data_IF_314733283252
#
_entry.id   IF_314733283252
#
_cell.length_a   1.000
_cell.length_b   1.000
_cell.length_c   1.000
_cell.angle_alpha   90.00
_cell.angle_beta   90.00
_cell.angle_gamma   90.00
#
_symmetry.space_group_name_H-M   'P 1'
#
loop_
_entity.id
_entity.type
_entity.pdbx_description
1 polymer ?
#
# COMPACT_ATOMS: atom_id res chain seq x y z
N UNK A 1 -0.53 -27.26 19.33
CA UNK A 1 0.98 -28.06 19.26
C UNK A 1 1.77 -27.03 19.18
N UNK A 2 2.72 -26.38 20.05
CA UNK A 2 3.79 -25.32 19.57
C UNK A 2 4.71 -25.77 18.36
N UNK A 3 4.08 -24.79 17.18
CA UNK A 3 5.36 -24.82 16.41
C UNK A 3 7.05 -24.33 16.81
N UNK A 4 8.13 -25.30 16.43
CA UNK A 4 8.98 -25.76 17.57
C UNK A 4 9.85 -24.52 15.94
N UNK A 5 10.21 -22.81 16.42
CA UNK A 5 10.93 -22.18 15.53
C UNK A 5 12.38 -22.65 15.46
N UNK A 6 12.87 -22.57 14.49
CA UNK A 6 14.06 -22.65 13.84
C UNK A 6 14.82 -22.05 14.70
N UNK A 7 16.16 -21.96 14.76
CA UNK A 7 17.17 -20.57 14.89
C UNK A 7 17.47 -19.43 14.00
N UNK A 8 17.06 -20.10 12.97
CA UNK A 8 16.70 -18.93 11.50
C UNK A 8 15.91 -18.46 11.89
N UNK A 9 14.58 -18.95 12.36
CA UNK A 9 13.57 -17.80 11.93
C UNK A 9 13.40 -16.99 13.74
N UNK A 10 13.83 -17.49 14.43
CA UNK A 10 13.98 -16.73 15.64
C UNK A 10 14.64 -15.65 15.52
N UNK A 11 15.83 -15.64 14.97
CA UNK A 11 16.69 -14.68 14.68
C UNK A 11 16.13 -13.50 13.77
N UNK A 12 15.35 -13.67 12.62
CA UNK A 12 14.86 -13.45 11.75
C UNK A 12 13.53 -12.43 12.42
N UNK A 13 12.79 -13.15 13.34
CA UNK A 13 11.66 -12.50 13.92
C UNK A 13 12.33 -11.57 14.97
N UNK A 14 13.48 -11.60 15.40
CA UNK A 14 14.25 -10.53 16.28
C UNK A 14 14.60 -9.45 15.56
N UNK A 15 15.05 -9.86 14.61
CA UNK A 15 15.85 -8.46 13.48
C UNK A 15 14.63 -7.57 13.10
N UNK A 16 13.33 -8.13 12.97
CA UNK A 16 12.31 -7.78 12.40
C UNK A 16 11.61 -6.73 14.00
N UNK A 17 11.29 -7.01 15.14
CA UNK A 17 11.12 -6.41 16.25
C UNK A 17 12.08 -5.23 16.45
N UNK A 18 13.39 -5.31 16.14
CA UNK A 18 14.46 -4.50 16.11
C UNK A 18 14.33 -3.31 15.24
N UNK A 19 13.52 -3.74 13.40
CA UNK A 19 13.44 -2.88 12.61
C UNK A 19 12.19 -1.70 12.91
N UNK A 20 11.20 -2.62 13.50
CA UNK A 20 9.90 -1.94 13.62
C UNK A 20 10.11 -0.49 15.21
N UNK A 21 10.81 -1.11 15.85
CA UNK A 21 11.09 0.14 16.85
C UNK A 21 12.31 1.09 16.03
N UNK A 22 12.84 0.87 15.53
CA UNK A 22 14.23 1.79 15.44
C UNK A 22 13.73 2.68 14.07
N UNK A 23 12.11 1.95 13.29
CA UNK A 23 11.83 2.89 12.41
C UNK A 23 10.86 4.14 12.82
N UNK A 24 10.40 3.82 14.00
CA UNK A 24 9.78 4.47 14.77
C UNK A 24 10.31 5.51 15.87
N UNK A 25 11.46 5.61 15.50
CA UNK A 25 12.34 6.28 16.46
C UNK A 25 13.73 7.18 15.47
N UNK A 26 12.96 8.59 16.44
CA UNK A 26 14.20 9.97 15.62
C UNK A 26 15.78 9.35 15.92
N UNK A 27 15.94 8.63 17.10
CA UNK A 27 17.13 8.22 17.59
C UNK A 27 16.89 6.87 18.94
N UNK A 28 17.65 6.37 18.98
CA UNK A 28 17.47 5.13 20.22
C UNK A 28 18.90 5.01 20.68
N UNK A 29 18.91 4.10 21.60
CA UNK A 29 19.77 3.38 22.62
C UNK A 29 19.78 2.24 22.45
N UNK A 30 21.01 1.18 22.49
CA UNK A 30 20.89 0.16 23.05
C UNK A 30 19.60 -0.36 24.08
N UNK A 31 19.72 0.38 24.82
CA UNK A 31 18.91 0.09 26.09
C UNK A 31 17.89 0.38 26.02
N UNK A 32 17.02 1.84 25.14
CA UNK A 32 15.59 1.83 24.72
C UNK A 32 14.68 0.70 24.00
N UNK A 33 16.07 0.33 22.97
CA UNK A 33 15.64 -0.66 21.95
C UNK A 33 15.51 -2.20 22.94
N UNK A 34 16.16 -2.71 23.43
CA UNK A 34 16.24 -3.47 24.45
C UNK A 34 14.62 -3.66 25.13
N UNK A 35 14.54 -2.90 25.81
CA UNK A 35 13.32 -2.48 26.46
C UNK A 35 11.96 -2.51 26.01
N UNK A 36 11.76 -1.60 24.90
CA UNK A 36 10.38 -1.56 23.34
C UNK A 36 10.36 -2.90 23.24
N UNK A 37 11.61 -3.89 23.08
CA UNK A 37 11.36 -4.70 22.39
C UNK A 37 11.23 -6.37 23.28
N UNK A 38 11.69 -6.37 24.41
CA UNK A 38 11.63 -7.30 25.62
C UNK A 38 12.75 -8.28 25.37
N UNK A 39 13.83 -8.09 24.29
CA UNK A 39 14.78 -8.67 23.99
C UNK A 39 15.78 -8.58 25.08
N UNK A 40 17.00 -9.43 25.10
CA UNK A 40 18.12 -9.65 26.26
C UNK A 40 18.99 -8.52 25.23
N UNK A 41 19.83 -7.84 26.11
CA UNK A 41 20.42 -6.95 26.00
C UNK A 41 21.71 -6.95 24.88
N UNK A 42 21.89 -8.50 25.07
CA UNK A 42 23.05 -9.15 24.60
C UNK A 42 22.92 -9.26 23.04
N UNK A 43 21.36 -9.75 22.82
CA UNK A 43 20.60 -10.16 21.42
C UNK A 43 20.39 -8.85 21.07
N UNK A 44 19.66 -7.74 21.48
CA UNK A 44 19.88 -6.45 20.89
C UNK A 44 21.51 -5.91 20.46
N UNK A 45 22.28 -5.98 20.61
CA UNK A 45 23.61 -5.55 20.89
C UNK A 45 24.06 -6.14 19.73
N UNK A 46 23.68 -7.49 19.75
CA UNK A 46 23.99 -8.44 18.22
C UNK A 46 23.52 -8.07 16.89
N UNK A 47 22.19 -7.30 17.50
CA UNK A 47 22.10 -7.43 15.91
C UNK A 47 22.18 -5.69 15.75
N UNK A 48 22.22 -4.80 16.26
CA UNK A 48 22.39 -3.03 16.35
C UNK A 48 23.68 -3.26 15.69
N UNK A 49 24.98 -3.88 15.82
CA UNK A 49 26.14 -3.96 15.68
C UNK A 49 26.09 -4.84 14.16
N UNK A 50 25.48 -5.86 13.71
CA UNK A 50 25.19 -6.30 12.58
C UNK A 50 24.86 -5.17 11.44
N UNK A 51 23.56 -4.75 12.17
CA UNK A 51 22.91 -3.53 11.18
C UNK A 51 23.73 -2.22 10.83
N UNK A 52 24.79 -1.46 12.11
CA UNK A 52 25.70 -0.83 11.80
C UNK A 52 27.00 -1.17 11.01
N UNK A 53 27.36 -2.44 11.06
CA UNK A 53 27.90 -2.59 9.95
C UNK A 53 27.75 -2.79 8.85
N UNK A 54 26.60 -3.67 8.47
CA UNK A 54 25.38 -3.34 7.09
C UNK A 54 25.52 -1.81 6.70
N UNK A 55 25.80 -0.36 7.58
CA UNK A 55 25.31 0.74 7.20
C UNK A 55 23.84 1.25 7.76
N UNK A 56 23.13 0.34 7.84
CA UNK A 56 21.31 0.55 8.09
C UNK A 56 21.19 1.20 9.10
N UNK A 57 21.61 1.61 10.01
CA UNK A 57 21.98 2.67 11.39
C UNK A 57 23.22 2.80 11.38
N UNK A 58 23.21 4.04 12.05
CA UNK A 58 24.38 5.11 12.41
C UNK A 58 24.83 5.78 13.47
N UNK A 59 26.04 5.50 14.29
CA UNK A 59 25.87 6.19 15.60
C UNK A 59 26.26 7.84 15.65
N UNK A 60 25.14 8.47 16.24
CA UNK A 60 24.73 9.59 16.40
C UNK A 60 25.58 10.46 17.66
N UNK A 61 26.82 10.37 17.85
CA UNK A 61 27.73 10.61 18.74
C UNK A 61 27.48 10.43 20.06
N UNK A 62 28.41 11.11 21.55
CA UNK A 62 27.58 10.47 22.78
C UNK A 62 26.98 11.04 23.39
N UNK A 63 26.15 11.54 23.95
CA UNK A 63 25.42 12.76 24.65
C UNK A 63 26.61 13.03 25.85
N UNK A 64 26.96 14.17 26.52
CA UNK A 64 27.93 14.31 27.36
C UNK A 64 26.86 14.09 28.72
N UNK A 65 27.01 13.25 29.10
CA UNK A 65 26.62 13.30 30.94
C UNK A 65 28.14 13.50 31.72
N UNK A 66 27.34 13.96 32.79
CA UNK A 66 28.44 14.62 33.77
C UNK A 66 28.77 13.06 34.56
N UNK A 67 28.00 12.24 34.61
CA UNK A 67 28.23 11.00 35.37
C UNK A 67 27.99 9.62 34.77
N UNK A 68 29.10 9.08 34.67
CA UNK A 68 29.26 7.50 33.47
C UNK A 68 29.29 7.74 32.40
N UNK A 69 29.96 6.51 31.54
CA UNK A 69 29.82 6.23 30.57
C UNK A 69 28.84 6.38 29.58
N UNK A 70 28.95 7.56 28.81
CA UNK A 70 27.59 7.84 28.05
C UNK A 70 27.43 7.00 27.04
N UNK A 71 25.87 6.59 27.09
CA UNK A 71 25.44 5.56 26.67
C UNK A 71 25.35 5.85 24.74
N UNK A 72 26.12 5.20 23.81
CA UNK A 72 26.03 5.83 22.54
C UNK A 72 24.50 5.45 21.88
N UNK A 73 23.88 6.60 20.87
CA UNK A 73 23.35 6.77 20.28
C UNK A 73 23.35 6.32 18.71
N UNK A 74 21.91 6.19 18.25
CA UNK A 74 22.05 5.74 16.86
C UNK A 74 20.49 6.26 16.63
N UNK A 75 20.91 6.39 15.15
CA UNK A 75 19.73 6.78 14.13
C UNK A 75 19.97 5.92 13.15
N UNK A 76 18.39 5.33 12.31
CA UNK A 76 18.11 4.81 11.12
C UNK A 76 18.57 5.55 9.77
N UNK A 77 19.52 4.97 9.28
CA UNK A 77 19.98 5.82 7.91
C UNK A 77 18.81 5.45 7.33
N UNK A 78 18.20 6.55 7.07
CA UNK A 78 17.27 6.92 6.00
C UNK A 78 17.18 6.62 4.46
N UNK A 79 18.93 6.61 3.82
CA UNK A 79 19.26 6.48 2.91
C UNK A 79 20.06 5.39 2.63
N UNK A 80 19.76 4.17 3.68
CA UNK A 80 20.35 3.05 3.35
C UNK A 80 19.75 2.15 1.75
N UNK A 81 18.75 2.34 1.77
CA UNK A 81 18.27 1.92 0.30
C UNK A 81 17.13 3.28 0.14
N UNK A 82 16.91 3.37 -0.91
CA UNK A 82 15.26 3.71 -1.42
C UNK A 82 14.11 2.91 -1.96
N UNK A 83 13.50 3.40 -2.06
CA UNK A 83 11.79 2.47 -2.64
C UNK A 83 11.27 3.28 -3.86
N UNK A 84 11.44 3.26 -5.12
CA UNK A 84 10.54 3.79 -5.97
C UNK A 84 9.12 3.20 -6.23
N UNK A 85 8.19 4.07 -6.11
CA UNK A 85 6.85 4.11 -6.20
C UNK A 85 6.43 4.26 -7.36
N UNK A 86 5.55 3.72 -8.82
CA UNK A 86 5.44 4.10 -9.68
C UNK A 86 3.94 3.75 -9.90
N UNK A 87 3.29 4.28 -10.94
CA UNK A 87 1.93 3.75 -11.24
C UNK A 87 1.39 5.09 -12.71
N UNK A 88 0.63 3.96 -13.42
CA UNK A 88 0.38 5.33 -14.50
C UNK A 88 -1.22 6.14 -14.35
N UNK A 89 -1.82 6.85 -14.73
CA UNK A 89 -2.72 7.37 -14.83
C UNK A 89 -2.79 8.50 -15.82
N UNK A 90 -4.36 8.97 -15.86
CA UNK A 90 -4.67 10.04 -16.95
C UNK A 90 -5.12 11.63 -16.16
N UNK A 91 -5.35 12.82 -17.53
CA UNK A 91 -5.70 13.35 -17.13
C UNK A 91 -6.58 14.15 -18.47
N UNK A 92 -7.83 13.76 -18.93
CA UNK A 92 -8.39 13.86 -19.81
C UNK A 92 -8.00 12.52 -20.92
N UNK A 93 -7.71 13.08 -22.11
CA UNK A 93 -7.51 11.90 -23.36
C UNK A 93 -5.10 11.31 -23.02
N UNK A 94 -5.10 12.15 -21.66
CA UNK A 94 -3.30 11.98 -21.98
C UNK A 94 -2.76 11.21 -20.69
N UNK A 95 -1.89 10.26 -20.91
CA UNK A 95 -1.76 9.47 -20.10
C UNK A 95 -0.04 9.82 -19.43
N UNK A 96 0.02 9.58 -18.65
CA UNK A 96 1.26 9.70 -17.74
C UNK A 96 1.88 8.69 -16.52
N UNK A 97 3.01 8.64 -16.50
CA UNK A 97 3.22 7.45 -15.14
C UNK A 97 3.86 8.76 -13.57
N UNK A 98 3.24 8.33 -12.94
CA UNK A 98 3.56 9.01 -11.77
C UNK A 98 4.10 8.19 -11.13
N UNK A 99 5.81 8.98 -10.40
CA UNK A 99 6.74 8.25 -9.61
C UNK A 99 6.96 9.32 -8.34
N UNK A 100 7.22 8.49 -7.45
CA UNK A 100 8.17 8.97 -6.04
C UNK A 100 9.12 8.17 -5.72
N UNK A 101 10.38 8.81 -5.41
CA UNK A 101 11.29 7.57 -4.70
C UNK A 101 11.20 8.42 -2.84
N UNK A 102 11.01 7.29 -2.65
CA UNK A 102 11.28 7.41 -1.14
C UNK A 102 12.58 6.61 0.02
N UNK A 103 12.72 7.31 0.84
CA UNK A 103 13.67 6.77 2.03
C UNK A 103 12.79 5.75 2.87
N UNK A 104 14.09 5.09 3.32
CA UNK A 104 13.22 4.06 4.20
C UNK A 104 12.22 4.63 5.20
N UNK A 105 12.47 6.25 5.47
CA UNK A 105 11.38 6.21 6.40
C UNK A 105 10.40 7.07 6.06
N UNK A 106 9.92 6.86 4.87
CA UNK A 106 9.01 7.59 4.06
C UNK A 106 8.69 8.46 3.50
N UNK A 107 9.99 9.69 3.88
CA UNK A 107 9.97 10.99 3.15
C UNK A 107 10.31 10.75 1.66
N UNK A 108 9.43 11.48 1.04
CA UNK A 108 9.90 11.66 -0.39
C UNK A 108 10.77 12.25 -1.01
N UNK A 109 11.98 11.58 -1.86
CA UNK A 109 13.33 12.24 -2.19
C UNK A 109 13.01 13.23 -3.43
N UNK A 110 11.85 12.38 -4.14
CA UNK A 110 11.67 13.16 -5.45
C UNK A 110 10.86 12.39 -5.97
N UNK A 111 9.49 13.14 -6.93
CA UNK A 111 8.73 12.62 -7.21
C UNK A 111 8.20 13.90 -8.43
N UNK A 112 8.12 13.15 -9.76
CA UNK A 112 7.32 13.59 -11.05
C UNK A 112 6.50 12.82 -11.78
N UNK A 113 5.98 13.21 -12.40
CA UNK A 113 4.92 13.11 -14.02
C UNK A 113 5.91 12.73 -14.93
N UNK A 114 5.81 11.83 -15.94
CA UNK A 114 6.13 11.74 -17.41
C UNK A 114 4.86 11.09 -18.40
N UNK A 115 4.36 12.59 -19.12
CA UNK A 115 3.84 12.28 -20.18
C UNK A 115 4.14 11.61 -20.89
N UNK A 116 3.08 10.69 -21.74
CA UNK A 116 2.83 9.88 -22.73
C UNK A 116 2.13 9.88 -23.43
N UNK A 117 1.90 9.35 -24.90
CA UNK A 117 0.96 9.16 -25.90
C UNK A 117 0.00 7.85 -25.30
N UNK A 118 0.66 6.73 -25.02
CA UNK A 118 0.26 5.65 -24.39
C UNK A 118 1.11 5.16 -23.42
N UNK A 119 0.80 4.32 -22.45
CA UNK A 119 1.57 3.62 -21.18
C UNK A 119 1.70 2.15 -21.66
N UNK A 120 3.35 2.03 -22.06
CA UNK A 120 3.60 0.32 -22.46
C UNK A 120 4.68 0.26 -21.52
N UNK A 121 5.32 -1.27 -21.93
CA UNK A 121 6.33 -1.86 -20.92
C UNK A 121 7.41 -0.64 -21.47
N UNK A 122 7.68 -0.45 -22.39
CA UNK A 122 9.29 0.36 -22.77
C UNK A 122 8.78 2.18 -22.32
N UNK A 123 7.52 2.47 -21.77
CA UNK A 123 7.54 3.60 -20.93
C UNK A 123 7.80 2.92 -19.75
N UNK A 124 8.03 2.29 -18.99
CA UNK A 124 8.30 1.92 -17.69
C UNK A 124 9.97 1.50 -17.75
N UNK A 125 10.49 1.08 -18.92
CA UNK A 125 11.56 0.70 -19.01
C UNK A 125 12.66 1.59 -19.13
N UNK A 126 12.12 2.80 -19.60
CA UNK A 126 12.89 3.88 -20.32
C UNK A 126 13.25 4.27 -18.02
N UNK A 127 11.88 4.98 -18.18
CA UNK A 127 11.44 5.44 -17.24
C UNK A 127 12.62 5.39 -16.06
N UNK A 128 12.60 4.20 -15.49
CA UNK A 128 13.15 2.91 -14.70
C UNK A 128 14.29 2.99 -15.19
N UNK A 129 15.04 2.76 -16.50
CA UNK A 129 16.26 2.91 -16.30
C UNK A 129 17.22 3.74 -15.76
N UNK A 130 16.20 5.08 -16.47
CA UNK A 130 16.65 6.17 -16.08
C UNK A 130 17.07 6.67 -14.62
N UNK A 131 16.32 5.70 -13.82
CA UNK A 131 15.65 6.45 -12.60
C UNK A 131 16.89 5.34 -11.81
N UNK A 132 16.99 4.12 -12.17
CA UNK A 132 18.07 3.60 -11.48
C UNK A 132 18.99 4.27 -11.68
N UNK A 133 19.69 4.45 -12.86
CA UNK A 133 21.25 4.69 -12.94
C UNK A 133 21.41 6.47 -11.92
N UNK A 134 20.30 7.32 -11.90
CA UNK A 134 20.29 8.32 -11.68
C UNK A 134 20.43 7.91 -9.43
N UNK A 135 20.31 7.11 -9.34
CA UNK A 135 19.43 6.14 -7.89
C UNK A 135 20.27 5.16 -8.10
N UNK A 136 21.39 4.45 -7.97
CA UNK A 136 21.73 3.54 -7.62
C UNK A 136 21.27 2.86 -5.90
N UNK A 137 20.76 3.64 -5.43
CA UNK A 137 20.48 3.83 -3.72
C UNK A 137 18.79 2.78 -3.51
N UNK A 138 18.11 3.11 -5.26
CA UNK A 138 16.74 2.56 -4.67
C UNK A 138 16.95 1.02 -5.41
N UNK A 139 16.26 -0.01 -3.92
CA UNK A 139 16.92 -1.55 -4.35
C UNK A 139 15.69 -2.17 -4.53
N UNK A 140 14.26 -1.17 -4.30
CA UNK A 140 12.70 -2.10 -4.97
C UNK A 140 12.29 -0.78 -5.51
N UNK A 141 10.97 -1.56 -6.62
CA UNK A 141 10.48 -0.54 -7.12
C UNK A 141 8.63 -1.30 -7.41
N UNK A 142 7.83 -0.69 -6.76
CA UNK A 142 6.67 -0.87 -6.59
C UNK A 142 5.55 -0.06 -7.41
N UNK A 143 5.19 -1.15 -8.66
CA UNK A 143 4.56 -1.02 -9.36
C UNK A 143 2.62 -0.65 -8.99
N UNK A 144 2.43 0.03 -9.07
CA UNK A 144 0.71 0.17 -9.03
C UNK A 144 0.25 -0.07 -10.69
N UNK A 145 -0.90 -0.98 -10.83
CA UNK A 145 -1.75 -1.24 -12.04
C UNK A 145 -3.25 -0.41 -11.92
N UNK A 146 -3.54 0.00 -12.64
CA UNK A 146 -5.06 0.04 -12.67
C UNK A 146 -6.09 -0.99 -13.39
N UNK A 147 -6.14 -2.12 -12.62
CA UNK A 147 -6.28 -3.49 -13.11
C UNK A 147 -5.70 -5.04 -12.42
N UNK A 148 -6.20 -5.93 -12.97
CA UNK A 148 -6.18 -7.05 -12.37
C UNK A 148 -4.73 -7.92 -12.96
N UNK A 149 -3.98 -8.72 -12.12
CA UNK A 149 -3.16 -9.12 -12.79
C UNK A 149 -2.86 -10.88 -11.93
N UNK A 150 -2.54 -11.50 -12.69
CA UNK A 150 -1.81 -13.10 -12.18
C UNK A 150 -0.77 -13.62 -12.48
N UNK A 151 0.31 -14.12 -11.61
CA UNK A 151 1.15 -14.59 -12.04
C UNK A 151 2.19 -13.91 -12.68
N UNK A 152 2.11 -12.37 -12.38
CA UNK A 152 2.72 -11.37 -13.12
C UNK A 152 2.26 -11.24 -14.60
N UNK A 153 1.06 -11.36 -15.04
CA UNK A 153 0.82 -11.05 -16.34
C UNK A 153 -0.27 -10.56 -16.06
N UNK A 154 -0.55 -8.62 -16.67
CA UNK A 154 -1.53 -8.47 -16.32
C UNK A 154 -2.66 -8.58 -17.28
N UNK A 155 -4.29 -9.42 -16.69
CA UNK A 155 -4.98 -9.71 -17.48
C UNK A 155 -5.96 -8.48 -18.09
N UNK A 156 -6.43 -7.49 -17.62
CA UNK A 156 -6.77 -6.37 -17.57
C UNK A 156 -6.52 -4.89 -16.91
N UNK A 157 -6.16 -4.57 -17.85
CA UNK A 157 -5.77 -2.98 -17.33
C UNK A 157 -6.43 -1.95 -17.94
N UNK A 158 -6.58 -0.49 -17.43
CA UNK A 158 -7.40 0.44 -18.21
C UNK A 158 -6.14 1.28 -19.18
N UNK A 159 -4.95 0.92 -18.85
CA UNK A 159 -2.98 1.06 -19.77
C UNK A 159 -3.51 -0.02 -20.40
N UNK A 160 -4.32 -0.42 -21.55
CA UNK A 160 -4.87 -1.05 -22.58
C UNK A 160 -3.19 -1.87 -23.35
N UNK A 161 -2.25 -0.24 -23.30
CA UNK A 161 -0.68 -1.58 -23.56
C UNK A 161 -0.17 -2.12 -22.80
N UNK A 162 -0.67 -2.27 -21.50
CA UNK A 162 0.17 -3.12 -21.17
C UNK A 162 -0.58 -4.55 -20.35
N UNK A 163 -1.67 -4.88 -21.47
CA UNK A 163 -2.32 -6.01 -21.14
C UNK A 163 -1.85 -6.98 -21.80
N UNK A 164 -1.68 -8.42 -21.14
CA UNK A 164 -1.12 -9.17 -21.53
C UNK A 164 0.44 -9.28 -21.68
N UNK A 165 1.24 -8.47 -20.43
CA UNK A 165 2.80 -8.10 -20.20
C UNK A 165 2.91 -8.80 -19.00
N UNK A 166 3.82 -9.16 -19.09
CA UNK A 166 4.96 -9.66 -17.89
C UNK A 166 5.59 -8.29 -17.62
N UNK A 167 5.21 -7.36 -17.09
CA UNK A 167 5.57 -6.16 -16.61
C UNK A 167 7.15 -6.59 -16.03
N UNK A 168 7.20 -6.98 -14.31
CA UNK A 168 7.45 -7.45 -13.57
C UNK A 168 8.71 -8.36 -13.87
N UNK A 169 8.53 -9.68 -14.31
CA UNK A 169 9.29 -10.25 -15.18
C UNK A 169 10.41 -9.59 -16.20
N UNK A 170 9.87 -8.91 -17.09
CA UNK A 170 10.65 -8.69 -18.04
C UNK A 170 11.80 -7.30 -17.21
N UNK A 171 11.10 -6.77 -16.29
CA UNK A 171 12.01 -5.35 -15.62
C UNK A 171 12.99 -6.48 -14.77
N UNK A 172 12.96 -7.33 -14.29
CA UNK A 172 13.68 -7.88 -13.35
C UNK A 172 14.47 -8.68 -14.57
N UNK A 173 14.52 -9.09 -15.35
CA UNK A 173 15.72 -9.77 -16.13
C UNK A 173 16.62 -8.24 -16.95
N UNK A 174 15.83 -7.09 -17.04
CA UNK A 174 16.46 -6.08 -17.39
C UNK A 174 17.51 -4.95 -16.41
N UNK A 175 17.35 -5.54 -15.19
CA UNK A 175 17.58 -4.59 -14.24
C UNK A 175 18.08 -5.15 -12.91
N UNK A 176 18.94 -4.72 -12.10
CA UNK A 176 19.41 -5.34 -10.70
C UNK A 176 18.43 -5.10 -9.65
N UNK A 177 16.98 -4.68 -9.91
CA UNK A 177 16.45 -4.53 -8.68
C UNK A 177 15.10 -5.52 -8.52
N UNK A 178 14.51 -5.45 -7.50
CA UNK A 178 13.46 -6.03 -6.80
C UNK A 178 12.28 -4.98 -7.48
N UNK A 179 11.46 -5.81 -8.25
CA UNK A 179 10.06 -5.50 -8.46
C UNK A 179 9.08 -5.74 -8.15
N UNK A 180 7.76 -5.21 -7.65
CA UNK A 180 6.81 -5.48 -7.11
C UNK A 180 5.83 -5.05 -8.56
N UNK A 181 4.36 -5.73 -7.84
CA UNK A 181 3.70 -5.30 -9.12
C UNK A 181 2.12 -5.23 -7.89
N UNK A 182 1.41 -4.26 -7.88
CA UNK A 182 -0.09 -4.40 -7.33
C UNK A 182 -1.17 -3.79 -7.99
N UNK A 183 -2.37 -4.26 -7.08
CA UNK A 183 -3.60 -3.20 -7.85
C UNK A 183 -4.19 -2.37 -7.16
N UNK A 184 -3.85 -1.16 -7.98
CA UNK A 184 -4.07 0.21 -7.31
C UNK A 184 -4.88 0.37 -6.27
N UNK A 185 -6.12 -0.07 -6.15
CA UNK A 185 -7.65 -0.50 -4.87
C UNK A 185 -6.44 -1.33 -4.17
N UNK A 186 -6.16 -2.14 -3.98
CA UNK A 186 -5.27 -2.96 -2.91
C UNK A 186 -4.38 -1.87 -1.93
N UNK A 187 -3.34 -1.11 -2.93
CA UNK A 187 -2.09 -0.37 -2.49
C UNK A 187 -3.07 0.94 -2.17
N UNK A 188 -4.19 1.68 -2.42
CA UNK A 188 -4.94 2.82 -2.14
C UNK A 188 -5.62 2.17 -0.27
N UNK A 189 -6.22 0.91 -0.41
CA UNK A 189 -6.71 0.49 0.90
C UNK A 189 -5.77 0.13 1.92
N UNK A 190 -4.64 -0.14 1.56
CA UNK A 190 -3.56 -0.49 2.73
C UNK A 190 -3.32 0.36 2.95
N UNK A 191 -2.48 1.88 2.00
CA UNK A 191 -2.48 3.19 2.58
C UNK A 191 -2.70 3.86 3.40
N UNK A 192 -4.61 3.43 2.91
CA UNK A 192 -5.76 3.95 3.95
C UNK A 192 -5.58 3.53 5.75
N UNK A 193 -5.69 1.89 5.47
CA UNK A 193 -5.45 1.52 6.79
C UNK A 193 -4.14 1.77 7.50
N UNK A 194 -3.31 1.65 6.93
CA UNK A 194 -1.77 2.05 7.65
C UNK A 194 -2.16 3.52 7.72
N UNK A 195 -2.80 4.42 7.58
CA UNK A 195 -2.83 6.18 8.19
C UNK A 195 -3.62 6.14 9.36
N UNK A 196 -4.85 5.31 9.24
CA UNK A 196 -5.52 4.67 10.28
C UNK A 196 -4.89 4.34 11.75
N UNK A 197 -4.44 3.16 11.43
CA UNK A 197 -3.50 2.48 12.64
C UNK A 197 -2.34 3.50 12.80
N UNK A 198 -2.10 4.48 12.44
CA UNK A 198 -1.02 5.63 12.82
C UNK A 198 -1.76 6.38 13.79
N UNK A 199 -3.08 6.58 13.44
CA UNK A 199 -3.88 7.64 14.26
C UNK A 199 -4.20 6.64 15.72
N UNK A 200 -4.02 5.21 16.00
CA UNK A 200 -4.08 4.74 16.61
C UNK A 200 -5.45 3.64 16.50
N UNK A 201 -5.60 3.61 14.96
CA UNK A 201 -7.14 2.61 15.03
C UNK A 201 -7.11 1.81 13.89
N UNK A 202 -6.95 1.03 14.13
CA UNK A 202 -6.59 -0.55 12.90
C UNK A 202 -8.09 -1.16 12.88
N UNK A 203 -9.31 -1.15 12.10
CA UNK A 203 -9.99 -1.73 12.29
C UNK A 203 -9.80 -3.01 11.75
N UNK A 204 -10.67 -4.44 12.23
CA UNK A 204 -10.47 -5.79 11.74
C UNK A 204 -10.80 -5.83 10.52
N UNK A 205 -11.66 -5.35 9.83
CA UNK A 205 -11.99 -5.21 8.18
C UNK A 205 -12.00 -3.88 7.88
N UNK A 206 -11.42 -3.55 6.89
CA UNK A 206 -11.51 -2.60 5.85
C UNK A 206 -11.90 -2.93 4.52
N UNK A 207 -12.78 -1.92 4.10
CA UNK A 207 -12.68 -2.32 2.48
C UNK A 207 -12.66 -0.58 1.85
N UNK A 208 -12.15 -0.62 0.89
CA UNK A 208 -12.28 0.94 0.05
C UNK A 208 -12.81 0.69 -1.20
N UNK A 209 -14.22 1.19 -1.72
CA UNK A 209 -15.03 1.28 -2.96
C UNK A 209 -14.63 2.70 -3.44
N UNK A 210 -14.28 2.36 -5.05
CA UNK A 210 -14.24 3.44 -5.71
C UNK A 210 -15.04 3.46 -6.69
N UNK A 211 -15.59 4.47 -7.45
CA UNK A 211 -16.23 4.53 -8.68
C UNK A 211 -15.33 6.08 -9.37
N UNK A 212 -14.23 5.46 -10.56
CA UNK A 212 -13.27 6.76 -11.32
C UNK A 212 -13.96 6.80 -12.33
N UNK A 213 -13.82 8.10 -12.40
CA UNK A 213 -14.34 8.63 -14.08
C UNK A 213 -13.90 8.23 -15.10
N UNK A 214 -14.46 7.52 -16.12
CA UNK A 214 -14.37 6.80 -17.51
C UNK A 214 -13.77 5.22 -17.25
N UNK A 215 -14.14 5.06 -16.04
CA UNK A 215 -13.75 3.38 -15.27
C UNK A 215 -15.01 2.69 -14.56
N UNK A 216 -14.77 1.79 -14.44
CA UNK A 216 -15.86 0.52 -13.71
C UNK A 216 -15.18 0.98 -12.01
N UNK A 217 -15.98 0.30 -11.21
CA UNK A 217 -15.92 0.65 -9.76
C UNK A 217 -14.88 -0.54 -9.37
N UNK A 218 -13.81 0.17 -8.30
CA UNK A 218 -12.85 -1.12 -7.81
C UNK A 218 -13.14 -1.20 -6.67
N UNK A 219 -12.52 -2.43 -5.99
CA UNK A 219 -12.14 -2.49 -4.16
C UNK A 219 -11.31 -2.92 -4.03
N UNK A 220 -10.86 -2.53 -2.49
CA UNK A 220 -9.97 -3.13 -2.14
C UNK A 220 -10.23 -3.46 -0.75
N UNK A 221 -9.68 -4.81 0.07
CA UNK A 221 -10.37 -5.24 1.06
C UNK A 221 -8.77 -5.74 1.86
N UNK A 222 -9.18 -5.06 3.35
CA UNK A 222 -8.32 -5.41 4.23
C UNK A 222 -8.47 -5.80 5.35
N UNK A 223 -8.00 -7.12 5.89
CA UNK A 223 -7.87 -7.71 7.04
C UNK A 223 -7.39 -8.30 8.06
N UNK A 224 -7.29 -8.06 9.10
CA UNK A 224 -6.60 -8.10 10.19
C UNK A 224 -5.28 -7.21 9.82
N UNK A 225 -5.14 -6.30 9.18
CA UNK A 225 -4.10 -5.57 8.75
C UNK A 225 -3.37 -6.11 7.33
N UNK A 226 -4.12 -6.98 6.87
CA UNK A 226 -3.67 -7.69 5.55
C UNK A 226 -4.11 -7.45 4.49
N UNK A 227 -3.44 -7.65 3.45
CA UNK A 227 -4.41 -7.01 1.99
C UNK A 227 -4.86 -8.79 1.37
N UNK A 228 -6.50 -8.50 0.78
CA UNK A 228 -7.53 -9.90 0.97
C UNK A 228 -7.38 -10.25 -0.19
N UNK A 229 -6.26 -10.92 -0.79
CA UNK A 229 -6.59 -11.17 -2.82
C UNK A 229 -7.08 -12.37 -2.79
N UNK A 230 -8.12 -12.83 -2.07
CA UNK A 230 -8.74 -14.40 -2.42
C UNK A 230 -7.83 -15.78 -3.30
N UNK A 231 -8.50 -16.22 -4.06
CA UNK A 231 -7.92 -17.50 -4.30
C UNK A 231 -6.88 -17.00 -5.83
N UNK A 232 -7.20 -15.95 -6.23
CA UNK A 232 -6.70 -15.56 -8.27
C UNK A 232 -6.58 -14.30 -7.93
N UNK A 233 -5.95 -13.80 -6.69
CA UNK A 233 -5.88 -11.83 -7.30
C UNK A 233 -6.96 -11.61 -7.58
N UNK A 234 -8.41 -11.73 -7.10
CA UNK A 234 -9.44 -11.48 -7.96
C UNK A 234 -10.63 -10.81 -6.23
N UNK A 235 -10.67 -11.18 -5.44
CA UNK A 235 -11.17 -10.45 -4.39
C UNK A 235 -11.18 -8.92 -4.41
N UNK A 236 -12.34 -8.22 -4.57
CA UNK A 236 -12.51 -6.80 -5.16
C UNK A 236 -12.78 -6.20 -6.20
N UNK A 237 -12.96 -7.57 -7.13
CA UNK A 237 -13.53 -7.06 -8.00
C UNK A 237 -14.57 -6.65 -8.45
N UNK A 238 -15.49 -5.49 -8.03
CA UNK A 238 -16.62 -5.50 -7.87
C UNK A 238 -17.85 -5.04 -9.34
N UNK A 239 -16.79 -4.88 -10.08
CA UNK A 239 -17.76 -4.47 -11.64
C UNK A 239 -18.14 -5.96 -11.95
N UNK A 240 -17.60 -6.91 -11.23
CA UNK A 240 -18.48 -8.48 -11.50
C UNK A 240 -19.62 -8.86 -11.17
N UNK A 241 -19.65 -7.99 -9.91
CA UNK A 241 -21.22 -8.20 -9.21
C UNK A 241 -22.86 -8.23 -10.31
N UNK A 242 -23.00 -8.79 -9.98
CA UNK A 242 -24.61 -8.90 -10.61
C UNK A 242 -25.59 -8.02 -10.32
N UNK A 243 -25.17 -7.20 -10.59
CA UNK A 243 -26.12 -5.81 -10.61
C UNK A 243 -27.47 -5.91 -11.33
N UNK A 244 -28.53 -5.27 -10.72
CA UNK A 244 -29.81 -5.61 -11.21
C UNK A 244 -30.08 -4.87 -12.16
N UNK A 245 -29.74 -3.78 -12.57
CA UNK A 245 -30.26 -2.87 -13.87
C UNK A 245 -29.57 -2.83 -15.09
N UNK A 246 -28.63 -3.79 -14.97
CA UNK A 246 -27.60 -3.86 -16.08
C UNK A 246 -26.20 -3.97 -15.94
N UNK A 247 -25.53 -3.45 -17.27
CA UNK A 247 -24.04 -3.53 -16.79
C UNK A 247 -23.64 -2.20 -16.01
N UNK A 248 -23.13 -2.45 -15.26
CA UNK A 248 -22.17 -1.76 -14.17
C UNK A 248 -21.60 0.12 -15.05
N UNK A 249 -20.93 -0.04 -15.94
CA UNK A 249 -20.12 0.98 -16.96
C UNK A 249 -21.60 1.66 -17.76
N UNK A 250 -22.83 1.04 -18.11
CA UNK A 250 -24.03 1.78 -18.42
C UNK A 250 -24.73 2.52 -16.91
N UNK A 251 -24.61 1.90 -16.12
CA UNK A 251 -25.40 2.37 -14.45
C UNK A 251 -24.35 3.82 -13.90
N UNK A 252 -23.37 3.81 -14.22
CA UNK A 252 -22.21 4.83 -13.67
C UNK A 252 -22.40 6.20 -14.75
N UNK A 253 -22.83 5.78 -16.04
CA UNK A 253 -23.18 7.26 -16.98
C UNK A 253 -24.63 7.67 -16.84
N UNK A 254 -25.71 6.40 -15.99
CA UNK A 254 -26.90 7.41 -15.88
C UNK A 254 -26.62 8.43 -14.52
N UNK A 255 -25.71 9.13 -14.16
CA UNK A 255 -25.80 9.88 -13.08
C UNK A 255 -25.75 9.91 -11.85
N UNK A 256 -25.89 10.49 -10.44
CA UNK A 256 -25.46 10.29 -9.37
C UNK A 256 -26.47 9.33 -8.44
N UNK A 257 -27.68 9.44 -9.10
CA UNK A 257 -28.65 8.49 -8.45
C UNK A 257 -28.33 6.92 -8.73
N UNK A 258 -27.91 6.72 -9.70
CA UNK A 258 -27.44 5.19 -10.24
C UNK A 258 -26.21 4.99 -9.58
N UNK A 259 -25.28 5.70 -9.36
CA UNK A 259 -23.81 5.79 -8.70
C UNK A 259 -24.19 5.53 -7.18
N UNK A 260 -25.11 6.48 -6.56
CA UNK A 260 -25.59 5.83 -5.44
C UNK A 260 -26.10 4.53 -4.82
N UNK A 261 -27.40 4.20 -5.71
CA UNK A 261 -28.02 2.63 -5.79
C UNK A 261 -26.76 1.52 -6.21
N UNK A 262 -25.93 1.78 -7.46
CA UNK A 262 -24.85 0.90 -7.36
C UNK A 262 -23.63 0.68 -6.45
N UNK A 263 -23.31 2.06 -5.52
CA UNK A 263 -22.60 1.93 -4.51
C UNK A 263 -23.47 1.04 -3.11
N UNK A 264 -24.48 1.30 -3.16
CA UNK A 264 -25.39 1.10 -2.05
C UNK A 264 -25.47 -0.59 -1.95
N UNK A 265 -25.46 -0.90 -3.70
CA UNK A 265 -25.62 -2.55 -3.52
C UNK A 265 -23.88 -3.34 -3.67
N UNK A 266 -22.99 -2.61 -3.58
CA UNK A 266 -21.62 -3.02 -2.81
C UNK A 266 -21.21 -3.05 -1.68
N UNK A 267 -21.82 -1.97 -1.19
CA UNK A 267 -21.57 -1.65 0.43
C UNK A 267 -22.11 -2.92 1.02
N UNK A 268 -23.36 -2.67 0.99
CA UNK A 268 -24.17 -4.35 1.03
C UNK A 268 -23.82 -5.52 1.18
N UNK A 269 -23.34 -5.76 0.03
CA UNK A 269 -22.63 -7.13 -0.29
C UNK A 269 -21.41 -7.06 0.64
N UNK A 270 -20.61 -6.39 1.23
CA UNK A 270 -19.31 -6.45 1.67
C UNK A 270 -19.89 -6.57 3.47
N UNK A 271 -21.06 -5.48 4.03
CA UNK A 271 -21.87 -5.83 5.46
C UNK A 271 -21.90 -7.28 5.05
N UNK A 272 -22.74 -7.83 4.58
CA UNK A 272 -23.10 -9.18 4.30
C UNK A 272 -22.13 -10.65 4.42
N UNK A 273 -21.37 -10.14 3.77
CA UNK A 273 -20.19 -11.08 3.41
C UNK A 273 -18.27 -11.22 4.49
N UNK A 274 -18.51 -9.77 4.13
CA UNK A 274 -17.14 -9.18 5.46
C UNK A 274 -17.60 -8.91 6.65
N UNK A 275 -19.15 -7.99 6.67
CA UNK A 275 -19.04 -7.19 7.82
C UNK A 275 -17.89 -6.13 7.93
N UNK A 276 -17.51 -5.38 7.23
CA UNK A 276 -16.52 -4.52 8.07
C UNK A 276 -16.52 -3.40 9.07
N UNK A 277 -16.05 -3.31 9.63
CA UNK A 277 -15.82 -2.02 10.94
C UNK A 277 -16.09 -0.59 9.91
N UNK A 278 -14.79 -0.54 8.57
CA UNK A 278 -15.11 0.64 8.34
C UNK A 278 -15.30 -0.04 6.62
N UNK A 279 -16.15 1.22 5.63
CA UNK A 279 -15.78 1.24 4.56
C UNK A 279 -15.70 2.66 4.16
N UNK A 280 -14.54 3.04 2.70
CA UNK A 280 -14.16 4.06 2.74
C UNK A 280 -14.50 4.38 1.31
N UNK A 281 -15.15 5.17 0.75
CA UNK A 281 -15.54 5.83 -0.43
C UNK A 281 -14.16 6.61 -1.20
N UNK A 282 -13.99 6.60 -2.25
CA UNK A 282 -12.41 7.95 -3.09
C UNK A 282 -13.46 7.70 -5.03
N UNK A 283 -12.64 7.98 -5.44
CA UNK A 283 -13.27 8.27 -7.09
C UNK A 283 -14.14 9.62 -7.12
N UNK A 284 -13.34 10.16 -8.95
CA UNK A 284 -14.42 11.23 -9.39
C UNK A 284 -15.87 10.86 -9.42
N UNK A 285 -16.44 10.10 -9.41
CA UNK A 285 -17.59 9.59 -9.58
C UNK A 285 -18.80 9.54 -7.88
N UNK A 286 -18.11 9.79 -6.65
CA UNK A 286 -18.11 9.55 -5.67
C UNK A 286 -17.71 10.83 -4.74
N UNK A 287 -18.91 11.51 -3.89
CA UNK A 287 -18.55 12.64 -2.86
C UNK A 287 -19.11 12.38 -1.50
N UNK A 288 -18.83 13.29 -0.23
CA UNK A 288 -19.02 13.14 0.51
C UNK A 288 -20.60 13.11 1.10
N UNK A 289 -21.16 14.09 -0.06
CA UNK A 289 -22.59 14.33 0.40
C UNK A 289 -23.40 13.32 -0.19
N UNK A 290 -22.93 11.81 -0.83
CA UNK A 290 -23.60 10.48 -1.38
C UNK A 290 -23.39 9.65 -0.17
N UNK A 291 -22.59 10.21 0.98
CA UNK A 291 -22.70 8.86 2.14
C UNK A 291 -24.08 8.53 2.48
N UNK A 292 -24.58 10.06 2.94
CA UNK A 292 -25.79 9.82 3.51
C UNK A 292 -26.77 8.58 3.15
N UNK A 293 -27.14 9.23 1.71
CA UNK A 293 -27.87 8.30 0.93
C UNK A 293 -27.64 7.04 0.39
N UNK A 294 -26.36 6.82 0.37
CA UNK A 294 -25.53 5.08 0.40
C UNK A 294 -26.08 4.61 1.47
N UNK A 295 -25.81 5.06 2.76
CA UNK A 295 -25.98 4.27 3.99
C UNK A 295 -27.46 4.18 4.73
N UNK A 296 -28.54 5.13 3.70
CA UNK A 296 -30.18 4.78 3.96
C UNK A 296 -30.57 4.00 2.59
N UNK A 297 -29.77 3.39 1.42
CA UNK A 297 -30.15 2.63 1.04
C UNK A 297 -29.67 1.51 1.33
N UNK A 298 -28.46 1.31 2.19
CA UNK A 298 -28.08 0.23 3.35
C UNK A 298 -28.83 -0.49 3.45
N UNK A 299 -29.82 0.57 4.72
CA UNK A 299 -30.37 0.11 5.49
C UNK A 299 -31.76 -0.66 4.84
N UNK A 300 -31.73 -1.23 3.79
CA UNK A 300 -33.00 -2.05 3.38
C UNK A 300 -33.05 -3.26 3.75
N UNK A 301 -31.20 -3.60 3.23
CA UNK A 301 -30.93 -4.67 3.36
C UNK A 301 -30.23 -4.96 4.41
N UNK A 302 -29.47 -4.67 5.12
CA UNK A 302 -28.64 -4.22 6.10
C UNK A 302 -29.39 -4.03 7.36
N UNK A 303 -29.32 -4.61 8.37
CA UNK A 303 -29.45 -4.07 9.73
C UNK A 303 -28.88 -3.29 10.43
N UNK A 304 -29.46 -1.99 11.05
CA UNK A 304 -28.29 -0.80 11.17
C UNK A 304 -27.16 -1.45 12.16
N UNK A 305 -26.99 -2.56 12.88
CA UNK A 305 -25.98 -2.32 13.68
C UNK A 305 -24.71 -3.13 13.09
N UNK A 306 -25.13 -3.36 12.11
CA UNK A 306 -24.11 -4.35 11.17
C UNK A 306 -23.80 -3.47 9.54
N UNK A 307 -24.08 -2.00 9.92
CA UNK A 307 -23.39 -1.18 8.95
C UNK A 307 -22.37 -0.38 9.40
N UNK A 308 -21.25 -0.67 7.88
CA UNK A 308 -19.84 0.11 8.33
C UNK A 308 -19.97 1.44 8.78
N UNK A 309 -19.29 2.08 9.36
CA UNK A 309 -18.25 3.64 9.36
C UNK A 309 -18.37 4.04 8.19
N UNK A 310 -19.54 4.68 7.34
CA UNK A 310 -18.75 4.71 6.01
C UNK A 310 -18.22 6.15 5.94
N UNK A 311 -17.22 6.32 4.99
CA UNK A 311 -16.53 7.27 5.07
C UNK A 311 -15.62 7.80 3.66
N UNK A 312 -15.41 8.84 3.04
CA UNK A 312 -15.58 9.32 1.81
C UNK A 312 -13.78 10.57 2.01
N UNK A 313 -13.08 9.96 1.10
CA UNK A 313 -11.63 10.70 0.84
C UNK A 313 -11.65 11.21 -0.82
N UNK A 314 -11.59 12.13 -1.09
CA UNK A 314 -11.39 12.93 -1.92
C UNK A 314 -10.22 12.70 -2.63
N UNK A 315 -9.05 12.65 -1.72
CA UNK A 315 -7.52 12.94 -2.30
C UNK A 315 -7.22 10.99 -1.94
N UNK A 316 -7.09 10.52 -2.74
CA UNK A 316 -6.50 8.95 -2.82
C UNK A 316 -4.74 8.56 -2.78
N UNK A 317 -4.69 9.86 -3.88
CA UNK A 317 -3.57 9.80 -4.75
C UNK A 317 -1.85 9.70 -3.75
N UNK A 318 -2.44 10.35 -2.81
CA UNK A 318 -1.63 9.75 -1.32
C UNK A 318 -1.60 8.77 -0.42
N UNK A 319 -2.51 8.42 -0.47
CA UNK A 319 -2.57 6.56 0.28
C UNK A 319 -1.98 5.67 -0.79
N UNK A 320 -2.47 6.30 -2.52
CA UNK A 320 -2.43 5.36 -3.42
C UNK A 320 -0.83 4.90 -3.22
N UNK A 321 0.17 6.46 -3.05
CA UNK A 321 1.77 6.24 -3.21
C UNK A 321 1.93 5.88 -1.66
N UNK A 322 1.43 6.50 -0.45
CA UNK A 322 1.76 5.41 0.72
C UNK A 322 1.71 4.19 0.83
N UNK A 323 0.64 3.68 0.10
CA UNK A 323 0.15 2.33 -0.12
C UNK A 323 1.32 1.41 -0.49
N UNK A 324 1.64 1.98 -1.85
CA UNK A 324 2.99 0.90 -2.80
C UNK A 324 4.21 1.40 -1.94
N UNK A 325 4.59 2.15 -1.26
CA UNK A 325 5.65 1.88 -0.56
C UNK A 325 5.68 0.81 0.90
N UNK A 326 4.81 1.54 1.76
CA UNK A 326 4.32 0.19 2.30
C UNK A 326 4.36 -1.24 2.46
N UNK A 327 3.57 -1.39 1.16
CA UNK A 327 3.70 -2.66 0.33
C UNK A 327 5.14 -3.38 0.09
N UNK A 328 5.83 -2.33 -0.31
CA UNK A 328 7.26 -2.85 -0.78
C UNK A 328 8.53 -2.89 0.65
N UNK A 329 7.55 -1.93 1.80
CA UNK A 329 8.70 -2.33 2.44
C UNK A 329 7.91 -3.28 3.28
N UNK A 330 6.62 -3.74 4.10
CA UNK A 330 5.75 -4.49 4.85
C UNK A 330 5.24 -5.92 4.16
N UNK A 331 5.40 -5.95 2.92
CA UNK A 331 4.93 -7.00 2.57
C UNK A 331 3.76 -8.02 3.18
N UNK A 332 2.73 -7.30 2.94
CA UNK A 332 1.35 -7.08 4.18
C UNK A 332 0.64 -8.35 3.71
N UNK A 333 0.91 -9.63 2.52
CA UNK A 333 0.39 -10.18 2.61
C UNK A 333 0.59 -12.05 3.27
N UNK A 334 1.35 -11.64 4.30
CA UNK A 334 1.70 -12.67 5.16
C UNK A 334 1.40 -12.98 6.69
#
# INVERSE_FOLDING_TARGET
MSKVSTVNQVKEHNIALVRDVIHSSVEFTKHSVAQATGLSIATTNSILNMLCEAGEIVAIGNVSSTIGRPAAKYAYNRDYAHICCVFPSSAGSQRYLFYSVFDLLGNSVEQNQVWLEDVTYESFEELLGSLLEKDPGIKKVSIGIPGYYDNNHIHSCTMTGLNGCDLTGKLSERFPCEFLMENNMNAIAYGLYDARREHGHAPTALVVVSFFEGSGPGSGIIIDGKIYLGKSNFAGEVVFLPYQDGNIYDLVNQGPESIVKSTAQVVSSYCAILNPETCVLTGENLSADMCGPILDRCKHFIPEQHLPELLYVSNYNQYYQNGLFRIALNNPYH
#
